data_IF_926499772807
#
_entry.id   IF_926499772807
#
_cell.length_a   1.000
_cell.length_b   1.000
_cell.length_c   1.000
_cell.angle_alpha   90.00
_cell.angle_beta   90.00
_cell.angle_gamma   90.00
#
_symmetry.space_group_name_H-M   'P 1'
#
loop_
_entity.id
_entity.type
_entity.pdbx_description
1 polymer ?
#
# COMPACT_ATOMS: atom_id res chain seq x y z
N UNK A 1 15.43 -15.12 -13.16
CA UNK A 1 14.79 -15.12 -11.94
C UNK A 1 13.88 -14.79 -11.78
N UNK A 2 12.51 -15.67 -11.63
CA UNK A 2 11.12 -15.16 -11.66
C UNK A 2 11.32 -13.96 -11.07
N UNK A 3 10.34 -12.72 -11.27
CA UNK A 3 10.56 -11.51 -10.80
C UNK A 3 9.82 -11.50 -9.50
N UNK A 4 8.80 -11.98 -8.84
CA UNK A 4 8.25 -12.55 -7.82
C UNK A 4 9.36 -12.78 -6.59
N UNK A 5 10.30 -14.18 -7.38
CA UNK A 5 10.79 -14.69 -6.64
C UNK A 5 11.89 -13.63 -5.56
N UNK A 6 12.90 -13.23 -6.83
CA UNK A 6 13.72 -11.98 -6.56
C UNK A 6 13.21 -10.67 -5.58
N UNK A 7 12.06 -10.42 -5.34
CA UNK A 7 11.63 -9.10 -4.56
C UNK A 7 11.80 -9.78 -3.46
N UNK A 8 10.59 -10.63 -3.12
CA UNK A 8 10.75 -11.61 -2.03
C UNK A 8 11.84 -11.68 -1.28
N UNK A 9 12.86 -12.53 -1.88
CA UNK A 9 14.62 -13.02 -1.23
C UNK A 9 14.52 -11.42 -1.02
N UNK A 10 15.00 -10.55 -1.79
CA UNK A 10 15.36 -8.94 -1.30
C UNK A 10 14.72 -8.43 -0.34
N UNK A 11 13.54 -8.03 -0.28
CA UNK A 11 12.67 -8.03 1.36
C UNK A 11 12.98 -8.40 2.11
N UNK A 12 13.31 -10.40 1.91
CA UNK A 12 13.65 -10.72 3.28
C UNK A 12 14.34 -10.58 3.96
N UNK A 13 16.59 -10.42 3.01
CA UNK A 13 17.24 -9.90 3.32
C UNK A 13 16.92 -8.55 3.78
N UNK A 14 16.56 -7.67 3.19
CA UNK A 14 16.22 -6.05 3.60
C UNK A 14 16.24 -6.60 5.32
N UNK A 15 14.55 -7.08 5.59
CA UNK A 15 14.40 -7.11 6.75
C UNK A 15 15.05 -7.98 7.79
N UNK A 16 15.47 -9.00 7.24
CA UNK A 16 16.85 -9.17 8.38
C UNK A 16 17.98 -8.36 8.87
N UNK A 17 18.00 -7.75 7.91
CA UNK A 17 19.17 -6.58 8.34
C UNK A 17 18.93 -5.75 8.87
N UNK A 18 17.73 -5.17 8.72
CA UNK A 18 17.32 -4.17 9.24
C UNK A 18 16.95 -4.27 10.94
N UNK A 19 16.71 -5.73 11.66
CA UNK A 19 17.28 -6.36 12.33
C UNK A 19 18.33 -6.33 13.31
N UNK A 20 19.29 -7.03 12.76
CA UNK A 20 20.56 -6.58 13.18
C UNK A 20 21.63 -6.47 11.83
N UNK A 21 22.89 -6.03 12.20
CA UNK A 21 23.79 -6.58 11.11
C UNK A 21 24.64 -8.32 11.55
N UNK A 22 24.41 -8.66 10.31
CA UNK A 22 25.11 -9.99 10.53
C UNK A 22 26.19 -10.67 9.56
N UNK A 23 26.79 -12.16 9.88
CA UNK A 23 27.68 -12.08 9.17
C UNK A 23 26.98 -13.54 7.69
N UNK A 24 28.04 -13.05 6.49
CA UNK A 24 27.26 -13.85 5.20
C UNK A 24 26.83 -14.88 5.54
N UNK A 25 27.51 -16.31 6.29
CA UNK A 25 26.64 -17.17 7.01
C UNK A 25 25.74 -17.17 7.54
N UNK A 26 25.27 -16.38 8.72
CA UNK A 26 23.94 -16.39 9.19
C UNK A 26 22.67 -15.66 8.56
N UNK A 27 23.27 -14.42 7.66
CA UNK A 27 22.48 -13.65 6.95
C UNK A 27 21.24 -14.86 5.79
N UNK A 28 22.26 -15.76 5.13
CA UNK A 28 21.63 -16.74 4.35
C UNK A 28 21.28 -17.73 5.39
N UNK A 29 21.35 -17.96 6.29
CA UNK A 29 20.52 -19.65 7.27
C UNK A 29 19.17 -18.64 8.10
N UNK A 30 19.08 -17.32 8.18
CA UNK A 30 18.15 -16.56 8.17
C UNK A 30 17.18 -15.74 7.18
N UNK A 31 17.65 -15.76 5.99
CA UNK A 31 16.87 -15.48 4.65
C UNK A 31 16.24 -16.67 4.59
N UNK A 32 16.59 -18.02 4.48
CA UNK A 32 15.77 -19.48 3.96
C UNK A 32 15.54 -19.67 5.22
N UNK A 33 15.50 -19.15 6.09
CA UNK A 33 14.69 -19.94 7.54
C UNK A 33 13.26 -19.14 7.78
N UNK A 34 13.01 -17.69 7.16
CA UNK A 34 12.36 -17.06 6.94
C UNK A 34 11.45 -16.97 5.37
N UNK A 35 11.97 -17.35 4.35
CA UNK A 35 11.61 -18.01 3.44
C UNK A 35 10.49 -18.87 3.12
N UNK A 36 10.89 -19.91 4.07
CA UNK A 36 10.90 -21.42 4.28
C UNK A 36 9.94 -21.71 5.27
N UNK A 37 9.23 -20.87 6.19
CA UNK A 37 8.32 -21.11 7.20
C UNK A 37 6.88 -21.84 6.97
N UNK A 38 6.99 -23.52 7.09
CA UNK A 38 6.11 -24.32 6.90
C UNK A 38 6.31 -24.90 5.97
N UNK A 39 7.48 -25.13 5.53
CA UNK A 39 7.49 -26.50 4.56
C UNK A 39 8.64 -27.79 5.72
N UNK A 40 7.77 -28.64 5.69
CA UNK A 40 8.03 -30.11 6.19
C UNK A 40 9.22 -30.63 5.98
N UNK A 41 10.27 -30.86 6.51
CA UNK A 41 12.25 -30.85 6.75
C UNK A 41 12.56 -32.35 5.43
N UNK A 42 11.71 -33.10 5.33
CA UNK A 42 12.11 -35.06 4.70
C UNK A 42 12.50 -34.33 3.06
N UNK A 43 11.45 -34.26 1.96
CA UNK A 43 12.12 -33.76 0.58
C UNK A 43 12.77 -33.39 -0.08
N UNK A 44 14.20 -31.99 0.37
CA UNK A 44 14.13 -31.07 -0.43
C UNK A 44 15.28 -30.60 -0.47
N UNK A 45 16.83 -31.16 -0.19
CA UNK A 45 18.04 -30.97 0.25
C UNK A 45 18.72 -30.01 -1.33
N UNK A 46 18.20 -30.24 -2.54
CA UNK A 46 18.20 -29.73 -3.80
C UNK A 46 17.55 -28.02 -3.80
N UNK A 47 16.92 -28.24 -3.23
CA UNK A 47 16.26 -27.03 -3.71
C UNK A 47 16.71 -25.71 -2.47
N UNK A 48 16.98 -25.97 -1.04
CA UNK A 48 17.63 -25.79 -0.21
C UNK A 48 18.88 -25.17 -0.68
N UNK A 49 19.83 -25.97 -1.60
CA UNK A 49 21.18 -25.38 -2.23
C UNK A 49 21.05 -23.94 -3.41
N UNK A 50 20.09 -24.57 -4.20
CA UNK A 50 19.51 -23.56 -5.45
C UNK A 50 19.17 -22.44 -4.97
N UNK A 51 18.58 -22.09 -3.60
CA UNK A 51 17.60 -21.00 -3.07
C UNK A 51 18.78 -20.25 -1.99
N UNK A 52 19.79 -20.79 -1.41
CA UNK A 52 21.00 -20.11 -1.10
C UNK A 52 21.56 -19.41 -1.94
N UNK A 53 21.92 -20.34 -3.37
CA UNK A 53 22.09 -20.18 -4.36
C UNK A 53 21.66 -18.18 -4.78
N UNK A 54 20.38 -18.51 -4.80
CA UNK A 54 19.38 -17.21 -5.47
C UNK A 54 19.49 -16.41 -3.96
N UNK A 55 19.43 -16.73 -3.00
CA UNK A 55 19.82 -15.65 -1.67
C UNK A 55 21.37 -15.09 -2.05
N UNK A 56 22.39 -15.71 -2.43
CA UNK A 56 23.74 -15.35 -2.52
C UNK A 56 23.95 -14.21 -3.60
N UNK A 57 23.38 -14.86 -4.70
CA UNK A 57 22.64 -13.71 -5.74
C UNK A 57 22.53 -12.57 -5.50
N UNK A 58 21.14 -12.49 -5.01
CA UNK A 58 20.66 -11.43 -4.54
C UNK A 58 21.32 -10.20 -3.38
N UNK A 59 22.04 -11.35 -2.19
CA UNK A 59 23.01 -9.86 -1.59
C UNK A 59 24.13 -9.65 -2.15
N UNK A 60 24.86 -10.42 -3.65
CA UNK A 60 25.61 -9.55 -4.34
C UNK A 60 25.26 -8.60 -4.78
N UNK A 61 23.94 -8.37 -5.62
CA UNK A 61 23.29 -7.81 -6.07
C UNK A 61 22.72 -6.00 -5.55
N UNK A 62 22.96 -6.64 -4.10
CA UNK A 62 21.91 -5.30 -2.95
C UNK A 62 23.77 -4.95 -2.35
N UNK A 63 24.46 -5.52 -2.30
CA UNK A 63 26.07 -4.59 -1.96
C UNK A 63 26.78 -3.97 -2.93
N UNK A 64 26.49 -4.55 -4.45
CA UNK A 64 26.38 -3.84 -5.30
C UNK A 64 25.77 -2.49 -5.22
N UNK A 65 24.40 -2.58 -5.21
CA UNK A 65 23.48 -1.65 -5.29
C UNK A 65 23.70 -0.07 -4.20
N UNK A 66 24.67 -0.91 -3.26
CA UNK A 66 25.14 0.01 -2.41
C UNK A 66 23.81 -0.32 -0.85
N UNK A 67 22.75 -0.73 -0.94
CA UNK A 67 21.65 -1.24 0.53
C UNK A 67 22.14 -1.91 1.18
N UNK A 68 23.11 -2.60 1.02
CA UNK A 68 23.66 -3.23 2.23
C UNK A 68 25.22 -2.56 2.10
N UNK A 69 25.91 -2.57 2.94
CA UNK A 69 27.04 -2.41 3.58
C UNK A 69 27.91 -3.97 3.89
N UNK A 70 28.99 -4.00 3.41
CA UNK A 70 30.26 -5.49 3.68
C UNK A 70 31.22 -4.62 4.37
N UNK A 71 31.48 -4.55 5.87
CA UNK A 71 32.65 -4.53 6.51
C UNK A 71 33.23 -5.46 7.43
N UNK A 72 34.41 -5.58 7.42
CA UNK A 72 34.96 -6.48 8.84
C UNK A 72 34.00 -7.96 8.58
N UNK A 73 33.69 -8.87 7.30
CA UNK A 73 32.70 -10.08 7.66
C UNK A 73 31.26 -9.84 7.75
N UNK A 74 30.87 -8.35 8.17
CA UNK A 74 29.45 -8.17 8.89
C UNK A 74 28.58 -6.95 7.51
N UNK A 75 27.41 -7.80 7.29
CA UNK A 75 26.57 -7.08 6.35
C UNK A 75 25.73 -6.26 7.27
N UNK A 76 25.65 -5.37 7.26
CA UNK A 76 24.68 -4.06 7.43
C UNK A 76 23.36 -3.51 6.34
N UNK A 77 22.63 -3.05 6.82
CA UNK A 77 21.76 -2.37 6.05
C UNK A 77 22.69 -0.66 5.75
N UNK A 78 22.66 -0.16 4.30
CA UNK A 78 23.54 0.55 4.50
C UNK A 78 23.18 1.95 4.97
N UNK A 79 24.86 2.40 5.41
CA UNK A 79 24.19 4.16 6.34
C UNK A 79 23.96 5.43 5.73
N UNK A 80 23.99 4.97 4.41
CA UNK A 80 23.72 6.61 3.46
C UNK A 80 22.60 6.20 3.37
N UNK A 81 21.83 7.25 3.56
CA UNK A 81 19.93 7.60 3.67
C UNK A 81 19.92 7.44 2.19
N UNK A 82 20.25 7.24 1.42
CA UNK A 82 20.65 6.72 0.03
C UNK A 82 19.80 5.41 -0.17
N UNK A 83 18.14 6.16 -0.64
CA UNK A 83 17.50 5.31 -1.03
C UNK A 83 17.78 4.45 -2.20
N UNK A 84 17.97 2.69 -1.98
CA UNK A 84 18.63 2.31 -3.12
C UNK A 84 18.02 2.27 -4.19
N UNK A 85 18.52 2.43 -5.40
CA UNK A 85 18.33 2.93 -6.27
C UNK A 85 16.96 1.42 -6.83
N UNK A 86 15.63 1.46 -6.63
CA UNK A 86 14.78 0.62 -7.13
C UNK A 86 14.49 0.62 -8.27
N UNK A 87 14.84 -0.26 -8.98
CA UNK A 87 14.01 -0.17 -10.48
C UNK A 87 12.84 0.29 -10.62
N UNK A 88 11.95 -0.24 -9.36
CA UNK A 88 10.67 -0.04 -9.50
C UNK A 88 10.40 1.90 -9.33
N UNK A 89 11.20 2.27 -8.60
CA UNK A 89 11.39 3.94 -8.27
C UNK A 89 11.91 4.15 -9.17
N UNK A 90 12.78 3.81 -10.48
CA UNK A 90 13.27 4.44 -11.40
C UNK A 90 12.19 4.31 -12.84
N UNK A 91 11.40 3.39 -12.69
CA UNK A 91 10.26 3.66 -13.59
C UNK A 91 9.16 4.46 -13.24
N UNK A 92 8.56 4.40 -12.06
CA UNK A 92 8.00 5.76 -11.68
C UNK A 92 8.23 7.17 -11.90
N UNK A 93 9.36 7.47 -11.71
CA UNK A 93 9.92 8.89 -12.11
C UNK A 93 10.21 8.92 -13.63
N UNK A 94 10.35 7.84 -14.40
CA UNK A 94 10.64 8.16 -15.64
C UNK A 94 8.79 8.06 -16.28
N UNK A 95 8.01 7.38 -15.50
CA UNK A 95 6.37 7.69 -16.29
C UNK A 95 5.66 9.27 -15.62
N UNK A 96 6.66 9.78 -14.52
CA UNK A 96 5.96 10.79 -13.84
C UNK A 96 7.20 12.05 -15.22
N UNK A 97 8.16 11.98 -15.43
CA UNK A 97 8.97 12.88 -16.13
C UNK A 97 8.31 12.76 -17.69
N UNK A 98 7.74 11.51 -18.36
CA UNK A 98 6.66 11.10 -19.32
C UNK A 98 5.33 11.92 -19.10
N UNK A 99 4.90 11.98 -18.46
CA UNK A 99 3.31 12.58 -18.21
C UNK A 99 3.96 14.24 -18.32
N UNK A 100 5.01 14.64 -17.87
CA UNK A 100 5.31 16.51 -18.26
C UNK A 100 5.25 16.98 -19.88
N UNK A 101 5.69 15.61 -20.55
CA UNK A 101 5.95 15.59 -22.23
C UNK A 101 6.75 14.56 -22.62
N UNK A 102 7.10 14.75 -24.10
CA UNK A 102 8.10 13.65 -24.56
C UNK A 102 9.76 14.76 -24.84
N UNK A 103 10.39 13.19 -23.98
CA UNK A 103 12.02 13.69 -23.80
C UNK A 103 12.88 13.03 -24.43
N UNK A 104 13.87 13.25 -25.02
CA UNK A 104 14.95 12.79 -25.30
C UNK A 104 15.66 11.95 -24.51
N UNK A 105 16.61 10.33 -24.71
CA UNK A 105 17.27 9.71 -23.77
C UNK A 105 17.97 10.63 -22.89
N UNK A 106 19.04 11.74 -23.13
CA UNK A 106 19.34 12.71 -22.82
C UNK A 106 18.86 13.62 -21.94
N UNK A 107 17.69 14.47 -22.05
CA UNK A 107 16.80 14.91 -21.22
C UNK A 107 16.63 14.22 -20.04
N UNK A 108 16.02 12.78 -20.22
CA UNK A 108 16.16 11.65 -19.15
C UNK A 108 16.81 11.47 -18.10
N UNK A 109 17.93 10.99 -19.08
CA UNK A 109 19.42 11.07 -18.20
C UNK A 109 19.84 12.30 -17.17
N UNK A 110 19.22 13.67 -17.62
CA UNK A 110 19.73 14.76 -16.41
C UNK A 110 19.06 15.19 -15.83
N UNK A 111 17.59 14.29 -15.78
CA UNK A 111 16.20 14.48 -15.32
C UNK A 111 16.27 13.85 -14.13
N UNK A 112 16.76 12.43 -14.38
CA UNK A 112 17.03 11.49 -13.19
C UNK A 112 18.04 11.50 -12.50
N UNK A 113 19.11 11.99 -12.91
CA UNK A 113 20.58 12.50 -12.25
C UNK A 113 20.30 13.93 -10.87
N UNK A 114 18.87 14.43 -11.69
CA UNK A 114 18.01 15.05 -10.40
C UNK A 114 17.49 14.81 -9.58
N UNK A 115 17.13 14.17 -9.86
CA UNK A 115 16.20 13.57 -8.91
C UNK A 115 16.74 11.78 -7.70
N UNK A 116 17.31 11.27 -8.31
CA UNK A 116 18.32 10.75 -7.05
C UNK A 116 19.90 11.27 -6.90
N UNK A 117 20.08 12.11 -7.61
CA UNK A 117 21.22 13.04 -6.26
C UNK A 117 20.59 14.20 -5.40
N UNK A 118 20.48 13.23 -4.17
CA UNK A 118 20.36 13.82 -2.90
C UNK A 118 21.61 14.51 -2.16
N UNK A 119 23.03 14.60 -2.56
CA UNK A 119 23.83 15.21 -2.18
C UNK A 119 25.35 14.86 -3.18
N UNK A 120 26.25 16.21 -3.20
CA UNK A 120 27.40 16.17 -3.83
C UNK A 120 28.29 15.30 -4.03
N UNK A 121 27.95 14.18 -3.43
CA UNK A 121 29.06 13.44 -3.44
C UNK A 121 28.86 11.70 -3.93
N UNK A 122 27.90 11.63 -4.88
CA UNK A 122 27.47 10.61 -5.99
C UNK A 122 28.58 10.64 -6.86
N UNK A 123 29.16 9.12 -6.94
CA UNK A 123 30.43 8.70 -7.62
C UNK A 123 30.02 8.44 -9.25
N UNK A 124 31.06 8.99 -10.18
CA UNK A 124 30.65 8.08 -11.46
C UNK A 124 29.91 6.77 -11.47
N UNK A 125 30.63 5.65 -10.86
CA UNK A 125 30.07 4.27 -10.83
C UNK A 125 28.21 4.26 -10.52
N UNK A 126 27.79 5.01 -9.64
CA UNK A 126 26.14 5.58 -9.08
C UNK A 126 25.33 6.28 -10.17
N UNK A 127 26.28 7.21 -11.45
CA UNK A 127 25.48 7.76 -12.60
C UNK A 127 25.64 6.63 -13.95
N UNK A 128 26.39 5.16 -14.00
CA UNK A 128 26.34 4.02 -14.53
C UNK A 128 25.30 3.27 -14.26
N UNK A 129 25.43 2.80 -12.77
CA UNK A 129 23.92 2.07 -12.24
C UNK A 129 22.48 2.54 -13.06
N UNK A 130 22.57 4.09 -12.59
CA UNK A 130 21.55 4.66 -12.87
C UNK A 130 20.90 4.91 -13.95
N UNK A 131 21.81 4.89 -15.32
CA UNK A 131 21.74 4.99 -16.53
C UNK A 131 21.78 3.21 -16.90
N UNK A 132 22.01 2.57 -16.29
CA UNK A 132 21.78 0.60 -16.61
C UNK A 132 20.15 0.24 -16.37
N UNK A 133 19.76 1.10 -15.10
CA UNK A 133 17.97 0.60 -15.10
C UNK A 133 17.49 1.33 -15.43
N UNK A 134 17.54 2.58 -15.89
CA UNK A 134 17.26 3.25 -17.08
C UNK A 134 16.92 3.02 -18.06
N UNK A 135 17.72 2.23 -18.78
CA UNK A 135 18.17 2.06 -19.84
C UNK A 135 16.87 0.33 -20.17
N UNK A 136 17.08 -0.10 -19.28
CA UNK A 136 16.37 -1.42 -18.87
C UNK A 136 14.69 -1.15 -18.42
N UNK A 137 14.34 -0.21 -18.05
CA UNK A 137 12.99 0.43 -17.61
C UNK A 137 12.52 0.67 -18.94
N UNK A 138 13.47 1.70 -19.76
CA UNK A 138 12.54 2.37 -20.99
C UNK A 138 12.20 1.27 -22.10
N UNK A 139 13.36 0.17 -22.28
CA UNK A 139 13.19 -1.15 -22.98
C UNK A 139 11.78 -1.86 -22.61
N UNK A 140 11.47 -2.10 -21.12
CA UNK A 140 10.74 -2.87 -20.48
C UNK A 140 9.56 -2.17 -20.72
N UNK A 141 9.22 -0.90 -20.67
CA UNK A 141 8.13 -0.19 -21.05
C UNK A 141 7.68 -0.10 -22.14
N UNK A 142 8.65 0.23 -23.31
CA UNK A 142 8.49 0.23 -24.89
C UNK A 142 7.89 -1.21 -25.10
N UNK A 143 8.49 -2.24 -24.29
CA UNK A 143 7.90 -3.79 -25.18
C UNK A 143 6.33 -3.57 -24.22
N UNK A 144 6.05 -3.35 -23.38
CA UNK A 144 4.59 -3.28 -22.53
C UNK A 144 3.75 -2.63 -23.58
N UNK A 145 4.42 -1.80 -24.05
CA UNK A 145 3.10 -0.82 -24.75
C UNK A 145 2.93 0.72 -23.87
N UNK A 146 3.40 1.00 -22.67
CA UNK A 146 3.30 2.42 -22.21
C UNK A 146 4.04 3.51 -22.64
N UNK A 147 5.12 3.14 -23.17
CA UNK A 147 5.71 4.06 -24.11
C UNK A 147 6.21 4.18 -25.24
N UNK A 148 6.59 4.58 -26.00
CA UNK A 148 6.62 4.63 -27.55
C UNK A 148 7.84 5.69 -27.84
N UNK A 149 8.90 5.46 -29.10
CA UNK A 149 9.91 6.37 -29.47
C UNK A 149 9.52 6.58 -30.59
N UNK A 150 9.24 7.98 -30.79
CA UNK A 150 8.75 8.79 -32.09
C UNK A 150 9.88 9.93 -31.75
N UNK A 151 10.58 9.73 -32.74
CA UNK A 151 11.61 11.08 -33.51
C UNK A 151 12.25 11.13 -32.58
N UNK A 152 12.83 10.43 -32.25
CA UNK A 152 14.18 10.04 -30.88
C UNK A 152 13.80 10.67 -29.53
N UNK A 153 12.16 10.64 -29.43
CA UNK A 153 11.90 11.20 -27.89
C UNK A 153 11.10 10.04 -27.58
N UNK A 154 11.30 9.71 -26.63
CA UNK A 154 10.24 8.39 -25.41
C UNK A 154 9.09 9.54 -25.30
N UNK A 155 7.87 9.14 -25.62
CA UNK A 155 6.49 9.58 -24.72
C UNK A 155 5.65 8.67 -24.40
N UNK A 156 4.72 8.71 -23.46
CA UNK A 156 3.50 7.98 -23.07
C UNK A 156 2.72 7.48 -24.05
N UNK A 157 2.69 6.67 -24.42
CA UNK A 157 1.36 6.34 -25.61
C UNK A 157 0.09 7.35 -24.95
N UNK A 158 -1.19 7.02 -25.86
CA UNK A 158 -1.97 8.19 -25.45
C UNK A 158 -2.82 7.43 -24.50
N UNK A 159 -3.14 6.66 -24.86
CA UNK A 159 -4.33 5.41 -24.26
C UNK A 159 -3.39 5.18 -22.42
N UNK A 160 -2.40 5.32 -22.21
CA UNK A 160 -1.53 5.65 -21.04
C UNK A 160 -1.47 6.58 -20.18
N UNK A 161 -1.91 7.88 -20.85
CA UNK A 161 -1.50 9.17 -21.07
C UNK A 161 -3.15 9.26 -20.35
N UNK A 162 -4.06 8.81 -20.74
CA UNK A 162 -5.85 9.74 -20.41
C UNK A 162 -5.83 8.69 -19.20
N UNK A 163 -5.31 7.37 -18.66
CA UNK A 163 -5.40 6.47 -17.70
C UNK A 163 -4.91 7.33 -16.74
N UNK A 164 -3.49 8.00 -16.54
CA UNK A 164 -3.25 8.30 -16.17
C UNK A 164 -3.75 9.90 -15.31
N UNK A 165 -3.88 10.47 -16.18
CA UNK A 165 -4.99 11.38 -16.44
C UNK A 165 -5.95 11.35 -14.83
N UNK A 166 -7.38 9.96 -15.81
CA UNK A 166 -7.76 9.86 -14.65
C UNK A 166 -7.78 8.94 -13.63
N UNK A 167 -6.57 8.63 -13.25
CA UNK A 167 -6.13 8.22 -11.76
C UNK A 167 -5.78 9.62 -11.37
N UNK A 168 -5.16 10.48 -12.02
CA UNK A 168 -5.05 11.62 -10.90
C UNK A 168 -6.15 12.48 -10.36
N UNK A 169 -7.46 12.76 -11.53
CA UNK A 169 -8.42 13.16 -11.33
C UNK A 169 -9.02 12.53 -10.25
N UNK A 170 -9.08 11.20 -9.96
CA UNK A 170 -9.69 10.63 -8.89
C UNK A 170 -8.79 10.81 -7.49
N UNK A 171 -7.66 10.64 -7.71
CA UNK A 171 -6.56 11.21 -6.22
C UNK A 171 -7.06 12.49 -6.09
N UNK A 172 -7.37 13.36 -6.48
CA UNK A 172 -7.73 15.05 -6.44
C UNK A 172 -8.84 14.89 -5.73
N UNK A 173 -9.91 14.32 -6.34
CA UNK A 173 -11.35 14.16 -6.00
C UNK A 173 -11.22 13.39 -4.47
N UNK A 174 -10.44 12.63 -4.54
CA UNK A 174 -10.66 11.70 -2.66
C UNK A 174 -10.02 12.49 -1.89
N UNK A 175 -8.52 13.31 -2.13
CA UNK A 175 -8.19 14.27 -1.37
C UNK A 175 -9.12 15.48 -1.18
N UNK A 176 -9.76 15.92 -1.92
CA UNK A 176 -11.11 16.71 -1.72
C UNK A 176 -12.27 16.57 -0.38
N UNK A 177 -12.92 15.50 -1.21
CA UNK A 177 -13.39 14.28 -0.61
C UNK A 177 -12.81 14.08 1.15
N UNK A 178 -11.95 13.53 1.69
CA UNK A 178 -11.23 13.73 2.78
C UNK A 178 -11.06 14.73 3.56
N UNK A 179 -10.59 15.53 2.89
CA UNK A 179 -10.30 17.18 3.56
C UNK A 179 -11.72 17.84 3.93
N UNK A 180 -12.54 17.25 3.34
CA UNK A 180 -14.57 17.80 3.36
C UNK A 180 -14.91 17.27 4.83
N UNK A 181 -14.82 15.31 4.52
CA UNK A 181 -15.23 15.20 6.07
C UNK A 181 -13.77 15.59 7.25
N UNK A 182 -13.01 15.99 7.28
CA UNK A 182 -12.23 16.21 8.21
C UNK A 182 -12.87 17.80 9.04
N UNK A 183 -12.83 18.54 7.83
CA UNK A 183 -13.70 19.52 8.33
C UNK A 183 -15.24 19.70 9.36
N UNK A 184 -15.83 18.70 9.24
CA UNK A 184 -17.23 18.42 9.65
C UNK A 184 -17.25 17.60 10.71
N UNK A 185 -16.06 17.27 11.18
CA UNK A 185 -15.57 16.93 12.75
C UNK A 185 -15.92 15.30 12.53
N UNK A 186 -15.54 15.08 13.96
CA UNK A 186 -15.88 13.68 14.01
C UNK A 186 -17.62 12.88 14.15
N UNK A 187 -17.80 13.49 15.19
CA UNK A 187 -19.55 13.07 15.38
C UNK A 187 -20.06 13.45 13.64
N UNK A 188 -20.12 14.12 13.01
CA UNK A 188 -20.32 14.10 11.29
C UNK A 188 -19.91 12.82 10.71
N UNK A 189 -18.49 12.40 10.90
CA UNK A 189 -18.18 11.07 10.43
C UNK A 189 -18.58 10.07 11.14
N UNK A 190 -19.03 9.60 11.99
CA UNK A 190 -19.92 8.44 12.85
C UNK A 190 -21.43 8.41 11.73
N UNK A 191 -22.07 9.57 11.57
CA UNK A 191 -22.95 9.44 10.77
C UNK A 191 -22.76 9.34 9.91
N UNK A 192 -22.01 9.25 9.11
CA UNK A 192 -21.28 9.36 7.38
C UNK A 192 -20.91 8.16 7.53
N UNK A 193 -20.34 7.34 8.25
CA UNK A 193 -19.98 5.91 7.98
C UNK A 193 -21.25 5.22 8.22
N UNK A 194 -21.55 5.13 8.96
CA UNK A 194 -23.27 4.17 9.43
C UNK A 194 -23.95 4.11 8.34
N UNK A 195 -24.35 5.75 7.42
CA UNK A 195 -25.19 5.16 6.56
C UNK A 195 -24.40 4.99 5.52
N UNK A 196 -22.95 5.34 5.19
CA UNK A 196 -22.37 5.11 3.70
C UNK A 196 -21.99 3.06 3.87
N UNK A 197 -22.04 2.52 5.48
CA UNK A 197 -21.73 1.02 5.55
C UNK A 197 -23.65 0.45 5.64
N UNK A 198 -24.49 0.74 5.39
CA UNK A 198 -25.37 0.25 5.81
C UNK A 198 -25.82 0.13 4.35
N UNK A 199 -25.89 1.48 2.98
CA UNK A 199 -25.51 0.92 2.21
C UNK A 199 -25.31 0.11 0.94
N UNK A 200 -24.05 -0.18 1.83
CA UNK A 200 -23.49 -1.09 1.69
C UNK A 200 -23.50 -2.35 1.77
N UNK A 201 -24.16 -2.61 2.94
CA UNK A 201 -24.60 -3.82 3.21
C UNK A 201 -26.37 -4.18 2.61
N UNK A 202 -26.96 -3.11 2.35
CA UNK A 202 -28.09 -3.05 1.85
C UNK A 202 -27.84 -3.67 -0.10
N UNK A 203 -26.61 -3.06 -0.67
CA UNK A 203 -26.03 -3.71 -2.15
C UNK A 203 -25.93 -4.92 -2.13
N UNK A 204 -25.40 -5.34 -0.64
CA UNK A 204 -25.01 -6.70 -1.17
C UNK A 204 -26.16 -7.83 -0.70
N UNK A 205 -27.10 -7.58 -0.35
CA UNK A 205 -28.41 -8.35 -0.86
C UNK A 205 -28.48 -8.52 1.08
N UNK A 206 -28.39 -7.81 1.39
CA UNK A 206 -29.11 -7.67 3.23
C UNK A 206 -29.93 -6.86 3.65
N UNK A 207 -30.79 -7.38 4.40
CA UNK A 207 -31.89 -6.29 4.54
C UNK A 207 -31.52 -5.57 5.99
N UNK A 208 -31.33 -4.76 6.06
CA UNK A 208 -30.64 -3.11 7.36
C UNK A 208 -31.85 -3.53 8.60
N UNK A 209 -32.17 -4.42 9.32
CA UNK A 209 -33.52 -3.69 10.46
C UNK A 209 -32.96 -2.69 11.25
N UNK A 210 -31.94 -2.59 11.95
CA UNK A 210 -31.59 -1.51 12.36
C UNK A 210 -30.23 -0.38 12.42
N UNK A 211 -30.43 0.41 12.42
CA UNK A 211 -28.74 1.12 12.15
C UNK A 211 -28.90 2.59 13.15
N UNK A 212 -28.11 2.24 14.29
CA UNK A 212 -28.35 3.85 15.00
C UNK A 212 -26.79 3.84 15.58
N UNK A 213 -26.83 5.07 15.91
CA UNK A 213 -25.29 5.96 16.59
C UNK A 213 -25.48 5.28 18.07
N UNK A 214 -24.29 4.89 18.58
CA UNK A 214 -24.16 5.14 20.40
C UNK A 214 -23.45 6.28 20.88
N UNK A 215 -24.71 6.69 21.10
CA UNK A 215 -24.32 8.10 21.56
C UNK A 215 -24.00 7.43 23.18
N UNK A 216 -22.79 7.45 23.57
CA UNK A 216 -22.48 7.28 24.84
C UNK A 216 -20.67 7.17 25.22
N UNK A 217 -20.24 8.03 26.37
CA UNK A 217 -19.13 7.94 26.74
C UNK A 217 -18.24 6.43 27.75
N UNK A 218 -19.25 5.58 27.28
CA UNK A 218 -18.77 4.15 28.46
C UNK A 218 -19.33 3.44 27.57
N UNK A 219 -19.42 3.11 26.25
CA UNK A 219 -19.41 1.94 25.60
C UNK A 219 -18.17 1.25 25.16
N UNK A 220 -17.03 1.49 25.25
CA UNK A 220 -15.52 1.25 24.62
C UNK A 220 -15.46 2.04 23.73
N UNK A 221 -15.81 2.78 23.24
CA UNK A 221 -15.89 3.61 21.70
C UNK A 221 -16.61 2.51 20.62
N UNK A 222 -17.86 2.18 21.10
CA UNK A 222 -18.51 1.79 19.97
C UNK A 222 -19.17 2.83 19.46
N UNK A 223 -19.23 3.49 17.99
CA UNK A 223 -19.78 4.63 17.54
C UNK A 223 -21.08 4.23 17.29
N UNK A 224 -21.44 3.19 16.88
CA UNK A 224 -22.87 2.15 16.12
C UNK A 224 -22.87 1.33 15.49
N UNK A 225 -23.98 0.86 15.77
CA UNK A 225 -24.65 -0.48 15.24
C UNK A 225 -25.24 -0.77 14.33
N UNK A 226 -25.36 -1.86 13.10
CA UNK A 226 -26.16 -1.98 12.07
C UNK A 226 -26.19 -3.52 12.64
N UNK A 227 -27.86 -4.08 12.81
CA UNK A 227 -28.36 -5.55 12.51
C UNK A 227 -28.81 -5.75 11.18
N UNK A 228 -28.24 -6.52 10.47
CA UNK A 228 -28.74 -7.60 9.11
C UNK A 228 -29.69 -8.30 9.50
N UNK A 229 -30.34 -8.79 8.04
CA UNK A 229 -30.72 -10.40 8.00
C UNK A 229 -30.10 -10.79 6.73
N UNK A 230 -29.44 -11.75 6.50
CA UNK A 230 -29.06 -12.02 5.10
C UNK A 230 -30.40 -12.68 4.26
N UNK A 231 -30.15 -13.26 2.84
CA UNK A 231 -31.39 -14.23 1.76
C UNK A 231 -31.82 -14.96 2.76
N UNK A 232 -30.82 -15.88 3.58
CA UNK A 232 -31.47 -16.97 4.40
C UNK A 232 -32.07 -16.82 5.56
N UNK A 233 -31.94 -15.90 5.92
CA UNK A 233 -32.42 -15.53 7.42
C UNK A 233 -31.46 -14.95 8.53
N UNK A 234 -30.28 -15.33 8.13
CA UNK A 234 -29.33 -15.59 9.65
C UNK A 234 -29.01 -13.94 9.95
N UNK A 235 -29.17 -13.77 11.10
CA UNK A 235 -29.37 -12.34 11.78
C UNK A 235 -27.58 -11.90 11.97
N UNK A 236 -27.25 -10.77 11.85
CA UNK A 236 -25.80 -10.29 12.21
C UNK A 236 -26.18 -9.10 13.17
N UNK A 237 -25.32 -8.54 13.80
CA UNK A 237 -25.21 -7.71 14.68
C UNK A 237 -23.73 -7.00 14.53
N UNK A 238 -23.41 -6.02 13.59
CA UNK A 238 -22.06 -5.60 13.40
C UNK A 238 -21.68 -3.99 14.27
N UNK A 239 -20.73 -3.90 15.02
CA UNK A 239 -20.36 -3.04 15.92
C UNK A 239 -19.72 -2.12 14.86
N UNK A 240 -19.65 -0.84 15.01
CA UNK A 240 -19.06 -0.07 14.16
C UNK A 240 -17.85 1.20 15.05
N UNK A 241 -16.61 1.29 15.10
CA UNK A 241 -15.96 2.06 15.45
C UNK A 241 -15.28 3.25 14.37
N UNK A 242 -15.65 4.42 14.41
CA UNK A 242 -15.19 5.19 13.16
C UNK A 242 -14.39 6.68 14.17
N UNK A 243 -13.27 7.31 13.27
CA UNK A 243 -12.36 7.54 13.80
C UNK A 243 -11.80 8.59 12.64
N UNK A 244 -12.01 9.96 12.44
CA UNK A 244 -11.77 10.97 11.69
C UNK A 244 -10.43 11.73 12.28
N UNK A 245 -9.44 11.01 11.84
CA UNK A 245 -7.87 11.74 12.02
C UNK A 245 -7.17 11.49 10.97
N UNK A 246 -5.79 11.91 10.97
CA UNK A 246 -4.94 12.20 10.16
C UNK A 246 -3.79 10.98 10.05
N UNK A 247 -3.25 10.66 11.30
CA UNK A 247 -2.55 9.83 12.06
C UNK A 247 -3.01 8.17 11.72
N UNK A 248 -2.04 7.48 11.52
CA UNK A 248 -2.10 5.77 11.16
C UNK A 248 -2.86 5.30 12.30
N UNK A 249 -4.08 4.35 12.41
CA UNK A 249 -4.61 4.16 13.72
C UNK A 249 -3.43 2.56 14.03
N UNK A 250 -3.42 2.36 15.27
CA UNK A 250 -2.40 1.47 15.62
C UNK A 250 -3.38 0.29 15.80
N UNK A 251 -2.06 -0.69 16.24
CA UNK A 251 -3.04 -2.01 16.44
C UNK A 251 -3.61 -2.00 18.17
N UNK A 252 -2.51 -1.46 19.22
CA UNK A 252 -2.93 -1.14 20.14
C UNK A 252 -5.09 -0.65 20.74
N UNK A 253 -4.83 0.26 19.59
CA UNK A 253 -6.36 0.95 19.17
C UNK A 253 -7.48 -0.17 18.62
N UNK A 254 -6.74 -0.74 17.91
CA UNK A 254 -7.91 -1.76 17.12
C UNK A 254 -8.23 -2.93 17.93
N UNK A 255 -7.34 -2.93 18.70
CA UNK A 255 -7.41 -4.21 19.95
C UNK A 255 -8.68 -3.97 20.75
N UNK A 256 -8.04 -2.69 21.06
CA UNK A 256 -9.27 -2.13 22.00
C UNK A 256 -10.61 -1.90 21.78
N UNK A 257 -10.70 -1.99 20.67
CA UNK A 257 -12.34 -1.93 19.85
C UNK A 257 -12.48 -3.38 19.83
N UNK A 258 -11.60 -4.02 19.25
CA UNK A 258 -12.37 -5.19 19.36
C UNK A 258 -12.69 -6.47 20.71
N UNK A 259 -11.94 -5.83 22.01
CA UNK A 259 -12.34 -5.99 23.34
C UNK A 259 -13.83 -5.67 23.77
N UNK A 260 -14.02 -4.05 23.36
CA UNK A 260 -15.29 -3.94 23.52
C UNK A 260 -16.24 -4.52 22.40
N UNK A 261 -16.26 -4.82 21.57
CA UNK A 261 -17.04 -5.82 20.50
C UNK A 261 -17.60 -7.14 21.73
N UNK A 262 -16.58 -7.60 21.98
CA UNK A 262 -16.42 -8.96 23.04
C UNK A 262 -17.22 -8.26 24.03
N UNK A 263 -17.10 -7.49 24.59
CA UNK A 263 -17.83 -6.91 26.16
C UNK A 263 -19.08 -6.29 25.99
N UNK A 264 -19.47 -6.41 25.14
CA UNK A 264 -21.29 -6.50 24.44
C UNK A 264 -21.50 -7.33 23.96
N UNK A 265 -20.96 -8.92 24.05
CA UNK A 265 -21.30 -9.91 23.59
C UNK A 265 -21.82 -9.64 21.61
N UNK A 266 -20.84 -8.70 20.93
CA UNK A 266 -20.84 -8.74 19.92
C UNK A 266 -19.75 -9.68 19.04
N UNK A 267 -19.93 -10.35 17.70
CA UNK A 267 -18.92 -11.48 16.86
C UNK A 267 -19.24 -10.67 15.51
N UNK A 268 -19.20 -9.37 15.61
CA UNK A 268 -18.47 -8.53 14.10
C UNK A 268 -18.10 -7.27 14.38
N UNK A 269 -17.17 -6.65 13.90
CA UNK A 269 -16.92 -5.34 14.58
C UNK A 269 -16.33 -4.83 13.24
N UNK A 270 -16.55 -3.51 12.26
CA UNK A 270 -15.98 -2.53 11.74
C UNK A 270 -15.31 -1.23 11.62
N UNK A 271 -13.90 -1.19 12.19
CA UNK A 271 -13.25 -0.39 12.58
C UNK A 271 -13.01 0.52 11.34
N UNK A 272 -13.40 1.86 11.50
CA UNK A 272 -13.04 2.80 10.14
C UNK A 272 -12.32 3.56 10.68
N UNK A 273 -11.90 4.34 9.79
CA UNK A 273 -10.99 5.67 9.90
C UNK A 273 -10.76 5.91 8.51
N UNK A 274 -10.87 7.66 8.98
CA UNK A 274 -10.38 8.31 7.43
C UNK A 274 -9.05 8.31 6.99
N UNK A 275 -7.87 7.65 8.10
CA UNK A 275 -6.34 7.54 7.72
C UNK A 275 -6.44 6.04 6.92
N UNK A 276 -5.13 5.61 7.63
CA UNK A 276 -4.81 4.33 7.40
C UNK A 276 -4.49 3.49 8.49
N UNK A 277 -4.17 2.31 8.61
CA UNK A 277 -4.15 1.33 9.35
C UNK A 277 -2.17 1.36 9.72
N UNK A 278 -1.37 1.30 10.74
CA UNK A 278 -0.29 1.29 10.61
C UNK A 278 -0.26 -0.58 10.29
N UNK A 279 1.26 -1.15 10.25
CA UNK A 279 1.47 -2.17 9.42
C UNK A 279 1.02 -3.05 10.45
N UNK A 280 1.40 -2.85 11.76
CA UNK A 280 0.95 -4.17 12.91
C UNK A 280 -0.28 -4.16 12.86
N UNK A 281 -1.33 -2.82 12.82
CA UNK A 281 -2.79 -3.01 12.78
C UNK A 281 -3.20 -3.86 11.45
N UNK A 282 -2.82 -3.35 10.13
CA UNK A 282 -2.88 -4.27 9.29
C UNK A 282 -2.90 -5.85 9.91
N UNK A 283 -1.60 -6.35 10.17
CA UNK A 283 -1.19 -7.56 10.35
C UNK A 283 -2.28 -8.35 11.49
N UNK A 284 -2.18 -7.38 12.30
CA UNK A 284 -3.67 -7.97 13.42
C UNK A 284 -5.10 -8.23 12.58
N UNK A 285 -5.61 -7.51 12.17
CA UNK A 285 -6.94 -6.95 11.31
C UNK A 285 -6.72 -8.21 9.96
N UNK A 286 -5.44 -9.00 9.66
CA UNK A 286 -5.80 -10.12 8.64
C UNK A 286 -6.10 -11.50 9.26
N UNK A 287 -5.43 -11.43 10.31
CA UNK A 287 -5.11 -12.06 11.30
C UNK A 287 -6.50 -12.61 12.49
N UNK A 288 -7.40 -11.50 12.29
CA UNK A 288 -9.12 -11.76 13.09
C UNK A 288 -9.77 -12.08 12.17
N UNK A 289 -11.09 -12.72 12.71
CA UNK A 289 -12.23 -13.46 11.24
C UNK A 289 -13.03 -12.54 11.43
N UNK A 290 -13.38 -12.11 12.89
CA UNK A 290 -14.52 -11.18 12.81
C UNK A 290 -14.20 -9.43 13.29
N UNK A 291 -13.50 -9.03 12.82
CA UNK A 291 -13.09 -8.01 12.73
C UNK A 291 -12.73 -6.89 11.47
N UNK A 292 -12.87 -5.99 10.74
CA UNK A 292 -12.42 -5.42 9.50
C UNK A 292 -12.15 -4.46 9.84
N UNK A 293 -10.81 -3.82 9.44
CA UNK A 293 -10.61 -2.48 9.08
C UNK A 293 -11.45 -2.24 7.68
N UNK A 294 -11.61 -0.40 7.89
CA UNK A 294 -12.19 0.07 6.52
C UNK A 294 -11.35 1.76 6.51
N UNK A 295 -10.71 1.83 6.47
CA UNK A 295 -9.58 3.13 5.85
C UNK A 295 -10.27 4.17 5.12
N UNK A 296 -9.70 5.32 4.64
CA UNK A 296 -9.26 6.24 3.40
C UNK A 296 -10.17 5.79 2.26
N UNK A 297 -9.15 4.46 1.54
CA UNK A 297 -8.97 4.12 0.63
C UNK A 297 -10.48 3.50 0.19
N UNK A 298 -10.99 2.68 1.02
CA UNK A 298 -12.05 1.89 1.24
C UNK A 298 -13.35 2.51 1.31
N UNK A 299 -12.80 3.63 2.21
CA UNK A 299 -14.07 4.50 2.28
C UNK A 299 -14.76 5.19 1.11
N UNK A 300 -13.42 6.20 0.43
CA UNK A 300 -13.49 6.29 -1.23
C UNK A 300 -14.19 5.91 -1.73
N UNK A 301 -13.83 4.17 -2.35
CA UNK A 301 -14.18 3.18 -3.44
C UNK A 301 -16.03 2.86 -2.74
N UNK A 302 -16.45 2.96 -1.38
CA UNK A 302 -17.80 2.67 -1.33
C UNK A 302 -18.42 3.97 -1.20
N UNK A 303 -17.97 4.68 -1.60
CA UNK A 303 -18.79 6.25 -1.49
C UNK A 303 -18.99 6.60 -2.96
N UNK A 304 -17.95 5.85 -3.81
CA UNK A 304 -18.11 6.15 -5.63
C UNK A 304 -18.78 5.19 -6.35
N UNK A 305 -18.97 3.91 -4.86
CA UNK A 305 -20.05 2.96 -5.47
C UNK A 305 -21.35 3.21 -5.33
N UNK A 306 -21.70 3.68 -4.27
CA UNK A 306 -22.89 4.29 -3.75
C UNK A 306 -23.61 5.47 -4.00
N UNK A 307 -22.60 6.69 -4.29
CA UNK A 307 -22.74 7.76 -4.81
C UNK A 307 -23.50 8.55 -3.45
N UNK A 308 -22.43 8.35 -2.40
CA UNK A 308 -22.87 8.63 -1.36
C UNK A 308 -21.95 9.77 -0.95
N UNK A 309 -22.09 11.52 -0.95
CA UNK A 309 -21.11 12.05 -0.86
C UNK A 309 -19.92 12.80 -1.97
N UNK A 310 -20.39 11.90 -2.77
CA UNK A 310 -20.57 11.53 -4.26
C UNK A 310 -21.54 11.87 -5.05
N UNK A 311 -21.08 12.31 -6.31
CA UNK A 311 -22.32 12.15 -7.74
C UNK A 311 -21.72 12.05 -9.05
N UNK A 312 -22.42 11.76 -9.63
CA UNK A 312 -22.30 12.03 -11.29
C UNK A 312 -22.98 13.38 -12.29
N UNK A 313 -22.24 13.63 -12.78
CA UNK A 313 -22.04 14.86 -13.39
C UNK A 313 -21.39 14.79 -14.77
N UNK A 314 -22.28 15.05 -16.13
CA UNK A 314 -21.34 14.51 -17.45
C UNK A 314 -20.72 13.21 -17.27
N UNK A 315 -21.02 11.81 -17.24
CA UNK A 315 -20.09 10.97 -17.00
C UNK A 315 -18.74 10.78 -15.56
N UNK A 316 -18.41 11.89 -15.23
CA UNK A 316 -17.48 12.62 -14.45
C UNK A 316 -18.16 12.44 -12.67
N UNK A 317 -17.24 12.07 -12.13
CA UNK A 317 -17.41 11.70 -10.05
C UNK A 317 -16.99 13.10 -10.12
N UNK A 318 -18.29 13.72 -9.11
CA UNK A 318 -17.85 14.84 -8.50
C UNK A 318 -18.12 15.17 -7.02
N UNK A 319 -17.84 15.64 -6.38
CA UNK A 319 -18.23 16.16 -4.44
C UNK A 319 -19.90 16.51 -4.79
N UNK A 320 -20.73 15.77 -3.70
CA UNK A 320 -22.02 16.01 -3.80
C UNK A 320 -21.79 17.03 -2.44
N UNK A 321 -21.65 18.31 -2.85
CA UNK A 321 -22.17 19.37 -1.83
C UNK A 321 -23.41 19.25 -1.02
N UNK A 322 -24.37 18.44 -1.12
CA UNK A 322 -25.38 18.51 -0.36
C UNK A 322 -25.21 17.61 0.99
N UNK A 323 -24.26 16.62 1.17
CA UNK A 323 -23.75 16.00 1.96
C UNK A 323 -22.35 15.94 2.55
N UNK A 324 -21.52 16.56 1.76
CA UNK A 324 -20.09 16.96 2.25
C UNK A 324 -20.11 18.32 1.69
#
# INVERSE_FOLDING_TARGET
MNSAVHKKIYKTVLDVLTERPMLHKSLIEEAVSRLYVGIDSEGQVGEFTEIRGLIGAVVAEMKSDGAITFDNGIYSVGASGAIPLKMERCEKELVALLSEGAKTKQDLRMDMRRLFKTDSTASESDDMILYTYMGQVLRRLTDIGVIELVEGKYTLREQTRARIDDINEMLKLKVDFLARIHRKGGEFFEHYILTLLKMNEEAHGKTVTECMTTGGAMDGGIDGIIKTVDYLGFKETIFIQAKNRTDMTSETTVRGFLGAVYANNGNKGIFATTSDFHPAAKLFLNNVNNCVGVNSDDIFKMACQRLYGIKKKNGKLIIDNKIL
#
